data_IF_175352861391
#
_entry.id   IF_175352861391
#
_cell.length_a   1.000
_cell.length_b   1.000
_cell.length_c   1.000
_cell.angle_alpha   90.00
_cell.angle_beta   90.00
_cell.angle_gamma   90.00
#
_symmetry.space_group_name_H-M   'P 1'
#
loop_
_entity.id
_entity.type
_entity.pdbx_description
1 polymer ?
#
# COMPACT_ATOMS: atom_id res chain seq x y z
N UNK A 1 6.04 13.89 -23.85
CA UNK A 1 5.31 14.04 -22.81
C UNK A 1 5.82 12.25 -22.65
N UNK A 2 5.49 11.87 -21.57
CA UNK A 2 5.54 10.39 -21.12
C UNK A 2 4.52 10.17 -19.97
N UNK A 3 3.76 8.97 -20.24
CA UNK A 3 2.64 8.53 -19.79
C UNK A 3 3.51 7.17 -19.15
N UNK A 4 3.26 7.26 -17.54
CA UNK A 4 3.53 5.66 -16.76
C UNK A 4 1.92 4.98 -16.37
N UNK A 5 2.02 4.07 -16.85
CA UNK A 5 0.41 3.74 -16.58
C UNK A 5 0.52 2.59 -15.24
N UNK A 6 -1.15 2.85 -14.74
CA UNK A 6 -1.12 2.02 -13.71
C UNK A 6 -0.20 0.53 -13.54
N UNK A 7 0.38 0.52 -12.58
CA UNK A 7 1.33 -1.26 -12.75
C UNK A 7 0.45 -1.49 -11.21
N UNK A 8 0.43 -2.89 -11.46
CA UNK A 8 0.22 -3.85 -10.37
C UNK A 8 1.03 -4.58 -9.74
N UNK A 9 1.59 -4.46 -8.32
CA UNK A 9 2.87 -5.03 -7.77
C UNK A 9 3.06 -6.54 -7.92
N UNK A 10 1.92 -7.27 -8.53
CA UNK A 10 2.52 -8.68 -8.62
C UNK A 10 3.82 -9.55 -7.85
N UNK A 11 3.37 -9.33 -6.50
CA UNK A 11 4.15 -10.25 -5.86
C UNK A 11 3.87 -11.30 -5.76
N UNK A 12 4.93 -12.63 -5.83
CA UNK A 12 4.49 -13.81 -6.08
C UNK A 12 3.62 -14.69 -5.45
N UNK A 13 3.52 -14.17 -3.77
CA UNK A 13 2.90 -14.80 -3.60
C UNK A 13 1.39 -13.70 -3.07
N UNK A 14 0.13 -14.26 -3.89
CA UNK A 14 -1.19 -13.45 -3.37
C UNK A 14 -1.23 -13.02 -1.91
N UNK A 15 -1.73 -11.99 -1.43
CA UNK A 15 -2.34 -11.49 -0.67
C UNK A 15 -3.60 -12.62 0.08
N UNK A 16 -2.75 -12.84 1.43
CA UNK A 16 -3.23 -13.99 1.90
C UNK A 16 -3.31 -13.50 3.70
N UNK A 17 -3.73 -13.61 4.44
CA UNK A 17 -4.01 -13.47 6.22
C UNK A 17 -5.04 -14.77 6.84
N UNK A 18 -4.36 -15.45 7.83
CA UNK A 18 -4.74 -15.97 8.39
C UNK A 18 -5.34 -15.70 9.42
N UNK A 19 -6.84 -15.61 10.13
CA UNK A 19 -6.94 -15.06 11.51
C UNK A 19 -7.90 -15.88 11.99
N UNK A 20 -7.47 -16.34 13.89
CA UNK A 20 -8.08 -16.97 14.75
C UNK A 20 -8.76 -16.01 15.80
N UNK A 21 -10.12 -16.24 15.91
CA UNK A 21 -10.53 -15.36 17.16
C UNK A 21 -10.78 -16.20 18.27
N UNK A 22 -10.87 -15.30 19.02
CA UNK A 22 -10.94 -16.52 20.95
C UNK A 22 -10.98 -15.85 21.66
N UNK A 23 -12.66 -15.78 21.73
CA UNK A 23 -13.49 -14.70 22.69
C UNK A 23 -13.17 -13.11 22.69
N UNK A 24 -12.46 -12.46 23.48
CA UNK A 24 -12.48 -11.24 22.85
C UNK A 24 -10.62 -11.12 22.92
N UNK A 25 -10.25 -11.94 21.99
CA UNK A 25 -9.19 -11.65 21.49
C UNK A 25 -8.56 -12.38 20.00
N UNK A 26 -7.70 -11.67 18.84
CA UNK A 26 -7.92 -12.53 17.64
C UNK A 26 -6.49 -12.32 17.82
N UNK A 27 -5.52 -13.70 16.82
CA UNK A 27 -4.94 -13.91 16.07
C UNK A 27 -4.78 -13.98 14.73
N UNK A 28 -3.31 -13.03 13.89
CA UNK A 28 -3.46 -13.12 12.56
C UNK A 28 -1.99 -13.36 12.23
N UNK A 29 -2.06 -13.64 10.83
CA UNK A 29 -0.59 -14.49 10.41
C UNK A 29 -0.60 -14.37 9.00
N UNK A 30 0.15 -13.12 9.01
CA UNK A 30 -0.10 -12.63 7.12
C UNK A 30 1.20 -12.05 7.13
N UNK A 31 1.76 -12.10 5.75
CA UNK A 31 2.88 -11.23 5.36
C UNK A 31 2.43 -10.02 5.36
N UNK A 32 3.36 -8.81 5.84
CA UNK A 32 2.84 -8.09 6.06
C UNK A 32 4.10 -6.60 6.39
N UNK A 33 3.97 -5.07 5.81
CA UNK A 33 4.97 -4.36 5.69
C UNK A 33 4.62 -3.29 7.10
N UNK A 34 3.02 -3.43 7.34
CA UNK A 34 2.52 -2.59 8.32
C UNK A 34 2.01 -3.29 9.04
N UNK A 35 2.53 -4.06 10.26
CA UNK A 35 1.76 -4.89 11.34
C UNK A 35 1.46 -3.91 12.42
N UNK A 36 1.95 -2.78 12.69
CA UNK A 36 1.25 -1.74 13.55
C UNK A 36 0.05 -1.45 13.27
N UNK A 37 -0.43 -1.14 11.82
CA UNK A 37 -1.74 -0.53 10.86
C UNK A 37 -2.77 -1.47 11.15
N UNK A 38 -2.07 -2.92 9.98
CA UNK A 38 -3.01 -3.66 10.01
C UNK A 38 -3.54 -4.50 11.48
N UNK A 39 -2.86 -4.47 12.96
CA UNK A 39 -3.17 -5.36 14.09
C UNK A 39 -4.41 -3.77 14.30
N UNK A 40 -4.12 -2.54 14.25
CA UNK A 40 -5.53 -1.28 14.35
C UNK A 40 -6.37 -1.48 13.49
N UNK A 41 -6.17 -1.90 12.54
CA UNK A 41 -7.37 -2.63 11.23
C UNK A 41 -8.10 -3.59 11.59
N UNK A 42 -7.35 -4.74 12.33
CA UNK A 42 -8.40 -5.88 13.03
C UNK A 42 -8.64 -5.83 13.89
N UNK A 43 -8.20 -4.84 14.84
CA UNK A 43 -9.22 -4.37 15.80
C UNK A 43 -10.35 -3.72 15.81
N UNK A 44 -10.30 -2.97 14.84
CA UNK A 44 -11.75 -2.09 14.48
C UNK A 44 -12.87 -2.84 13.61
N UNK A 45 -12.42 -3.61 12.94
CA UNK A 45 -13.10 -4.77 12.09
C UNK A 45 -13.88 -5.87 13.10
N UNK A 46 -12.93 -6.31 13.61
CA UNK A 46 -13.65 -7.01 14.82
C UNK A 46 -14.15 -6.84 16.16
N UNK A 47 -14.37 -5.59 16.14
CA UNK A 47 -14.46 -4.75 17.37
C UNK A 47 -14.00 -4.87 18.92
N UNK A 48 -12.83 -5.21 18.59
CA UNK A 48 -11.68 -5.74 19.64
C UNK A 48 -10.96 -4.26 20.21
N UNK A 49 -9.95 -4.66 20.89
CA UNK A 49 -9.23 -3.65 21.47
C UNK A 49 -7.94 -3.84 21.03
N UNK A 50 -7.10 -3.05 20.74
CA UNK A 50 -5.64 -3.54 19.88
C UNK A 50 -4.87 -4.02 20.53
N UNK A 51 -4.99 -3.92 22.14
CA UNK A 51 -3.90 -4.93 22.99
C UNK A 51 -4.31 -6.34 23.05
N UNK A 52 -5.46 -6.26 22.76
CA UNK A 52 -6.38 -7.90 22.46
C UNK A 52 -6.09 -8.55 20.84
N UNK A 53 -5.43 -8.05 19.86
CA UNK A 53 -4.71 -8.20 18.74
C UNK A 53 -3.17 -8.63 18.64
N UNK A 54 -3.00 -10.20 18.27
CA UNK A 54 -1.52 -10.24 18.14
C UNK A 54 -1.49 -10.49 16.66
N UNK A 55 -0.31 -9.52 16.10
CA UNK A 55 -0.02 -9.89 14.59
C UNK A 55 1.17 -10.78 14.61
N UNK A 56 1.29 -12.18 13.72
CA UNK A 56 1.97 -12.33 13.33
C UNK A 56 2.81 -12.32 12.16
N UNK A 57 4.09 -11.47 11.94
CA UNK A 57 4.19 -11.34 10.52
C UNK A 57 4.73 -12.34 9.95
N UNK A 58 4.50 -12.63 9.01
CA UNK A 58 5.56 -13.65 8.02
C UNK A 58 6.36 -13.54 7.05
N UNK A 59 7.44 -14.37 6.92
CA UNK A 59 8.31 -14.12 5.82
C UNK A 59 7.33 -14.15 4.74
N UNK A 60 6.89 -13.24 3.45
CA UNK A 60 6.63 -12.99 2.15
C UNK A 60 6.96 -13.27 0.94
N UNK A 61 6.55 -13.86 0.12
CA UNK A 61 6.83 -13.82 -1.09
C UNK A 61 7.04 -12.21 -1.83
N UNK A 62 7.30 -11.24 -1.97
CA UNK A 62 7.10 -10.23 -2.23
C UNK A 62 6.00 -9.64 -1.56
N UNK A 63 6.16 -8.23 -1.51
CA UNK A 63 5.23 -6.93 -1.56
C UNK A 63 5.38 -5.80 -2.40
N UNK A 64 6.67 -5.31 -2.53
CA UNK A 64 6.46 -4.52 -3.00
C UNK A 64 5.36 -2.86 -2.79
N UNK A 65 5.06 -2.85 -1.65
CA UNK A 65 4.35 -1.73 -1.24
C UNK A 65 2.93 -2.15 -1.06
N UNK A 66 2.26 -3.57 -1.65
CA UNK A 66 1.21 -3.65 -1.91
C UNK A 66 0.99 -4.31 -0.79
N UNK A 67 1.84 -4.23 0.56
CA UNK A 67 1.01 -5.05 1.66
C UNK A 67 1.64 -4.32 2.88
N UNK A 68 1.21 -3.00 2.37
CA UNK A 68 1.92 -1.52 2.78
C UNK A 68 0.75 -0.41 2.32
N UNK A 69 -0.43 -0.93 2.04
CA UNK A 69 -1.51 -0.20 1.63
C UNK A 69 -2.48 1.13 2.76
N UNK A 70 -2.98 1.93 2.87
CA UNK A 70 -3.76 2.28 3.98
C UNK A 70 -4.90 2.12 4.51
N UNK A 71 -5.48 1.53 3.20
CA UNK A 71 -6.76 0.66 3.66
C UNK A 71 -7.09 -0.43 4.18
N UNK A 72 -5.47 -1.19 4.48
CA UNK A 72 -5.56 -2.42 4.81
C UNK A 72 -6.45 -3.67 4.65
N UNK A 73 -6.30 -3.33 3.09
CA UNK A 73 -7.97 -4.09 2.63
C UNK A 73 -7.80 -5.72 2.65
N UNK A 74 -6.93 -5.72 2.38
CA UNK A 74 -6.35 -8.03 2.61
C UNK A 74 -6.70 -8.23 3.68
N UNK A 75 -6.43 -7.10 4.84
CA UNK A 75 -6.57 -8.17 6.38
C UNK A 75 -7.78 -7.66 6.92
N UNK A 76 -8.30 -6.52 6.59
CA UNK A 76 -10.07 -5.81 6.51
C UNK A 76 -11.19 -6.94 6.42
N UNK A 77 -10.78 -7.46 5.50
CA UNK A 77 -11.51 -8.55 4.88
C UNK A 77 -11.33 -9.89 5.09
N UNK A 78 -9.73 -10.22 5.28
CA UNK A 78 -9.88 -11.40 6.22
C UNK A 78 -10.87 -11.58 7.43
N UNK A 79 -10.70 -10.02 8.13
CA UNK A 79 -10.96 -10.49 9.24
C UNK A 79 -13.07 -10.77 9.48
N UNK A 80 -13.15 -9.69 8.43
CA UNK A 80 -14.61 -10.07 8.03
C UNK A 80 -15.36 -11.48 7.52
N UNK A 81 -14.52 -12.39 6.96
CA UNK A 81 -14.32 -13.65 6.60
C UNK A 81 -14.17 -14.66 7.84
N UNK A 82 -13.28 -14.24 8.59
CA UNK A 82 -13.61 -14.88 9.69
C UNK A 82 -14.63 -14.32 10.60
N UNK A 83 -15.01 -13.33 11.03
CA UNK A 83 -15.85 -12.82 11.73
C UNK A 83 -17.20 -13.65 11.14
N UNK A 84 -17.61 -13.62 9.90
CA UNK A 84 -18.69 -14.50 9.24
C UNK A 84 -18.36 -15.86 9.71
N UNK A 85 -17.62 -16.73 9.96
CA UNK A 85 -17.42 -18.21 9.72
C UNK A 85 -17.70 -18.67 11.48
N UNK A 86 -17.43 -17.62 12.33
CA UNK A 86 -17.89 -17.61 13.71
C UNK A 86 -18.73 -17.44 13.84
N UNK A 87 -19.53 -16.33 13.33
CA UNK A 87 -21.40 -16.26 13.62
C UNK A 87 -21.67 -17.55 12.94
N UNK A 88 -21.12 -17.78 11.83
CA UNK A 88 -21.99 -19.28 10.82
C UNK A 88 -21.51 -20.73 11.69
N UNK A 89 -20.88 -20.80 12.96
CA UNK A 89 -20.62 -21.97 14.25
C UNK A 89 -19.33 -22.26 13.72
N UNK A 90 -18.36 -21.67 12.82
CA UNK A 90 -16.95 -22.33 12.31
C UNK A 90 -16.09 -21.96 13.60
N UNK A 91 -15.93 -22.68 14.49
CA UNK A 91 -14.53 -22.46 15.57
C UNK A 91 -13.14 -23.00 15.24
N UNK A 92 -12.69 -22.57 13.96
CA UNK A 92 -11.72 -22.37 13.25
C UNK A 92 -10.88 -21.60 12.97
N UNK A 93 -9.35 -21.22 12.90
CA UNK A 93 -8.97 -20.60 12.22
C UNK A 93 -9.12 -20.11 11.11
N UNK A 94 -9.27 -19.28 9.83
CA UNK A 94 -9.79 -18.77 8.46
C UNK A 94 -8.90 -18.65 8.12
N UNK A 95 -8.50 -18.60 6.86
CA UNK A 95 -7.22 -18.45 6.00
C UNK A 95 -7.93 -18.03 4.95
N UNK A 96 -7.64 -16.51 4.63
CA UNK A 96 -8.59 -15.45 3.45
C UNK A 96 -6.85 -15.63 2.55
N UNK A 97 -7.26 -16.58 1.21
CA UNK A 97 -6.15 -16.07 0.25
C UNK A 97 -6.77 -15.36 -1.01
N UNK A 98 -6.10 -14.45 -1.69
CA UNK A 98 -6.83 -13.83 -2.61
C UNK A 98 -6.33 -14.69 -4.34
N UNK A 99 -6.87 -14.81 -5.42
CA UNK A 99 -6.69 -15.29 -6.36
C UNK A 99 -6.43 -14.56 -7.10
N UNK A 100 -4.97 -14.93 -7.91
CA UNK A 100 -4.02 -13.92 -8.40
C UNK A 100 -5.01 -12.77 -9.57
N UNK A 101 -6.01 -13.54 -10.02
CA UNK A 101 -7.17 -12.94 -10.66
C UNK A 101 -7.64 -11.64 -10.28
N UNK A 102 -7.85 -11.70 -8.72
CA UNK A 102 -8.75 -10.73 -7.93
C UNK A 102 -7.56 -9.58 -7.69
N UNK A 103 -6.52 -10.40 -6.84
CA UNK A 103 -5.05 -9.28 -6.77
C UNK A 103 -5.14 -8.11 -7.78
N UNK A 104 -5.05 -9.04 -9.51
CA UNK A 104 -4.62 -8.29 -10.30
C UNK A 104 -5.62 -7.13 -10.68
N UNK A 105 -7.06 -7.34 -10.41
CA UNK A 105 -7.58 -6.74 -10.91
C UNK A 105 -8.63 -5.73 -9.87
N UNK A 106 -8.80 -6.22 -9.07
CA UNK A 106 -9.35 -5.31 -7.35
C UNK A 106 -8.29 -4.84 -6.83
N UNK A 107 -7.13 -5.05 -7.11
CA UNK A 107 -6.00 -4.80 -5.63
C UNK A 107 -5.52 -3.22 -5.87
N UNK A 108 -4.69 -2.75 -4.98
CA UNK A 108 -4.00 -1.27 -5.10
C UNK A 108 -2.89 -1.12 -6.04
N UNK A 109 -3.12 -0.11 -6.73
CA UNK A 109 -2.06 0.27 -8.35
C UNK A 109 -1.04 0.90 -7.76
N UNK A 110 0.13 0.99 -8.23
CA UNK A 110 0.60 1.92 -8.43
C UNK A 110 0.37 3.37 -9.43
N UNK A 111 0.04 4.49 -8.74
CA UNK A 111 -0.86 5.53 -9.82
C UNK A 111 -0.01 5.62 -10.80
N UNK A 112 -1.01 5.81 -12.19
CA UNK A 112 -0.39 6.18 -13.61
C UNK A 112 0.18 7.89 -12.85
N UNK A 113 1.07 8.11 -13.95
CA UNK A 113 1.58 10.24 -14.11
C UNK A 113 1.68 10.43 -15.50
N UNK A 114 1.86 11.62 -15.37
CA UNK A 114 1.94 11.71 -16.83
C UNK A 114 2.84 12.83 -16.50
N UNK A 115 4.00 12.65 -17.71
CA UNK A 115 5.37 13.95 -17.08
C UNK A 115 5.21 14.77 -18.69
N UNK A 116 5.24 15.98 -18.63
CA UNK A 116 5.65 16.78 -20.09
C UNK A 116 7.20 17.53 -19.45
N UNK A 117 8.30 17.54 -20.07
CA UNK A 117 9.31 18.31 -19.84
C UNK A 117 9.85 19.08 -21.04
N UNK A 118 10.42 20.35 -20.86
CA UNK A 118 10.88 20.72 -22.01
C UNK A 118 12.04 21.14 -21.07
N UNK A 119 13.40 20.86 -22.06
CA UNK A 119 14.64 20.78 -21.65
C UNK A 119 15.42 21.05 -22.63
N UNK A 120 16.61 22.60 -22.09
CA UNK A 120 17.07 23.26 -23.08
C UNK A 120 18.95 22.97 -22.99
N UNK A 121 19.29 22.82 -24.02
CA UNK A 121 20.98 22.59 -24.07
C UNK A 121 21.77 22.88 -24.91
N UNK A 122 23.32 23.63 -24.65
CA UNK A 122 23.89 24.21 -25.12
C UNK A 122 24.82 23.03 -26.49
N UNK A 123 25.46 23.36 -27.15
CA UNK A 123 25.70 22.48 -28.20
C UNK A 123 27.06 21.49 -27.48
N UNK A 124 26.91 21.41 -26.64
CA UNK A 124 27.92 20.41 -25.96
C UNK A 124 27.01 19.39 -25.37
N UNK A 125 25.61 19.55 -24.98
CA UNK A 125 24.88 18.77 -24.39
C UNK A 125 24.50 19.00 -23.32
N UNK A 126 25.29 20.20 -22.20
CA UNK A 126 24.95 20.45 -21.35
C UNK A 126 23.33 20.72 -20.61
N UNK A 127 22.73 20.65 -19.99
CA UNK A 127 21.44 21.41 -19.43
C UNK A 127 22.10 22.62 -18.95
N UNK A 128 20.94 23.56 -19.53
CA UNK A 128 20.43 24.70 -19.66
C UNK A 128 19.50 25.30 -19.18
N UNK A 129 18.40 24.53 -19.02
CA UNK A 129 17.10 24.78 -18.58
C UNK A 129 16.02 23.54 -18.14
N UNK A 130 15.20 23.38 -17.56
CA UNK A 130 14.34 22.32 -17.54
C UNK A 130 13.21 23.11 -16.52
N UNK A 131 12.09 22.79 -17.67
CA UNK A 131 10.66 22.73 -16.84
C UNK A 131 10.13 21.77 -16.95
N UNK A 132 9.20 21.16 -16.40
CA UNK A 132 8.75 19.80 -15.90
C UNK A 132 7.12 20.27 -15.30
N UNK A 133 6.26 19.51 -16.14
CA UNK A 133 4.95 18.93 -15.13
C UNK A 133 4.68 17.37 -15.07
N UNK A 134 4.39 17.37 -13.66
CA UNK A 134 3.92 16.08 -13.17
C UNK A 134 2.97 16.48 -12.77
N UNK A 135 1.80 15.01 -13.25
CA UNK A 135 0.38 14.75 -12.97
C UNK A 135 0.16 13.64 -12.52
N UNK A 136 0.30 13.27 -11.39
CA UNK A 136 -0.28 11.83 -10.68
C UNK A 136 -1.20 11.66 -9.43
N UNK A 137 -1.84 10.76 -9.30
CA UNK A 137 -2.31 10.62 -8.04
C UNK A 137 -1.54 10.35 -6.46
N UNK A 138 -1.10 11.29 -5.31
CA UNK A 138 -0.40 11.31 -4.27
C UNK A 138 -0.83 9.68 -3.67
N UNK A 139 0.06 9.08 -3.59
CA UNK A 139 0.10 7.72 -2.32
C UNK A 139 0.37 8.20 -0.86
N UNK A 140 0.63 9.41 -0.70
CA UNK A 140 1.02 9.77 1.18
C UNK A 140 -0.67 10.50 1.30
N UNK A 141 -1.59 10.99 0.16
CA UNK A 141 -2.90 11.99 0.66
C UNK A 141 -3.45 11.11 1.80
N UNK A 142 -4.36 11.88 2.30
CA UNK A 142 -5.11 11.19 3.53
C UNK A 142 -4.44 9.96 4.46
N UNK A 143 -3.22 10.02 4.33
CA UNK A 143 -2.72 8.98 5.06
C UNK A 143 -2.06 9.70 6.24
N UNK A 144 -1.67 8.83 7.37
CA UNK A 144 -0.45 9.22 8.82
C UNK A 144 0.28 10.21 8.12
N UNK A 145 1.08 9.71 6.84
CA UNK A 145 2.30 10.28 6.19
C UNK A 145 2.07 11.89 5.99
N UNK A 146 0.77 12.52 5.27
CA UNK A 146 0.58 13.68 4.64
C UNK A 146 1.14 15.07 5.24
N UNK A 147 0.77 14.75 6.31
CA UNK A 147 1.57 16.21 6.93
C UNK A 147 3.33 16.36 7.08
N UNK A 148 3.89 15.43 6.60
CA UNK A 148 5.29 15.23 6.76
C UNK A 148 5.98 14.99 5.53
N UNK A 149 5.15 14.53 4.28
CA UNK A 149 5.51 14.37 2.43
C UNK A 149 4.46 15.77 1.78
N UNK A 150 3.69 16.06 1.98
CA UNK A 150 2.98 16.93 1.50
C UNK A 150 3.17 18.10 1.93
N UNK A 151 3.88 19.27 1.40
CA UNK A 151 4.21 20.91 1.84
C UNK A 151 3.74 21.91 0.52
N UNK A 152 3.26 22.95 1.03
CA UNK A 152 2.32 23.45 -0.66
C UNK A 152 1.54 22.57 -1.17
N UNK A 153 0.84 21.76 -0.74
CA UNK A 153 0.17 20.78 -2.07
C UNK A 153 1.15 20.12 -2.93
N UNK A 154 2.75 20.12 -2.48
CA UNK A 154 3.42 19.22 -3.04
C UNK A 154 3.66 17.92 -2.74
N UNK A 155 3.52 16.50 -2.99
CA UNK A 155 3.62 14.97 -2.80
C UNK A 155 5.07 15.02 -3.08
N UNK A 156 5.82 15.45 -1.76
CA UNK A 156 7.57 14.85 -1.90
C UNK A 156 7.85 13.49 -2.55
N UNK A 157 7.34 12.63 -2.11
CA UNK A 157 7.15 11.26 -2.97
C UNK A 157 6.53 11.31 -4.39
N UNK A 158 5.78 12.03 -5.09
CA UNK A 158 5.43 11.92 -6.37
C UNK A 158 6.89 13.01 -7.43
N UNK A 159 7.62 13.79 -6.88
CA UNK A 159 8.34 14.76 -7.60
C UNK A 159 9.71 14.43 -6.84
N UNK A 160 9.94 12.87 -6.53
CA UNK A 160 11.34 12.48 -6.02
C UNK A 160 12.16 12.45 -7.18
N UNK A 161 13.63 12.84 -7.11
CA UNK A 161 14.55 12.93 -8.09
C UNK A 161 14.25 13.90 -8.95
N UNK A 162 13.30 14.58 -8.72
CA UNK A 162 13.31 15.87 -9.34
C UNK A 162 13.96 17.05 -9.29
N UNK A 163 14.22 17.30 -8.31
CA UNK A 163 15.21 18.65 -7.57
C UNK A 163 16.74 18.05 -6.67
N UNK A 164 16.88 16.59 -6.00
CA UNK A 164 17.69 16.27 -5.45
C UNK A 164 17.57 14.63 -6.10
N UNK A 165 19.48 14.18 -6.10
CA UNK A 165 20.53 14.71 -6.10
C UNK A 165 21.07 15.24 -7.10
N UNK A 166 20.09 15.71 -8.52
CA UNK A 166 20.90 15.76 -9.69
C UNK A 166 21.19 17.11 -9.57
N UNK A 167 22.05 17.56 -10.41
CA UNK A 167 22.77 19.45 -10.37
C UNK A 167 22.27 19.32 -11.77
N UNK A 168 20.80 19.91 -11.79
CA UNK A 168 20.07 19.95 -13.15
C UNK A 168 19.20 21.47 -12.87
N UNK A 169 19.36 22.40 -13.56
CA UNK A 169 18.82 23.94 -12.73
C UNK A 169 17.44 23.92 -12.64
#
# INVERSE_FOLDING_TARGET
EVVFPYLAHAPMEPLNCTVAIKGDSAELWCGTQMAGMDGLAAARTLGLKPENILVHTQAAGGGFGRRAVPSNDYVVEACQVAKAALDAGLQAPVRTVWSREDDIRGGYYRPMHLHTAHIGFDAQGKILGWDHVIVGQSIVAGTLFEGMMIKDGIDATAVEGMKEPYALP
#
